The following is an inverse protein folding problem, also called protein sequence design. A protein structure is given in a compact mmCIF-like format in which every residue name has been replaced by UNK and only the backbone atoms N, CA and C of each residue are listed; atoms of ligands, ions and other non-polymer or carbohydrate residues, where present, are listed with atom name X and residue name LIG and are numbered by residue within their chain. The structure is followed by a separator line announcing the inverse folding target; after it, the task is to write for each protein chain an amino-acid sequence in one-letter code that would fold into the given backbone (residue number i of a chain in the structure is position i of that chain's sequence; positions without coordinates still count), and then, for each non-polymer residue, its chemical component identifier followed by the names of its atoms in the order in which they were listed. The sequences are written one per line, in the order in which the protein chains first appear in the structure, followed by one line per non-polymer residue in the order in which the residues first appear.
data_IF_034945049405
#
_entry.id   IF_034945049405
#
_cell.length_a   1.000
_cell.length_b   1.000
_cell.length_c   1.000
_cell.angle_alpha   90.00
_cell.angle_beta   90.00
_cell.angle_gamma   90.00
#
_symmetry.space_group_name_H-M   'P 1'
#
loop_
_entity.id
_entity.type
_entity.pdbx_description
1 polymer ?
#
# COMPACT_ATOMS: atom_id res chain seq x y z
N UNK A 1 1.78 2.39 -13.35
CA UNK A 1 3.03 0.96 -13.98
C UNK A 1 3.95 1.64 -12.91
N UNK A 2 5.09 2.28 -13.05
CA UNK A 2 5.70 2.52 -12.35
C UNK A 2 5.79 2.17 -10.64
N UNK A 3 4.87 2.95 -9.43
CA UNK A 3 4.36 2.74 -8.46
C UNK A 3 4.39 1.34 -8.10
N UNK A 4 3.34 0.87 -9.12
CA UNK A 4 3.03 -0.25 -8.74
C UNK A 4 4.40 -1.67 -8.81
N UNK A 5 5.18 -1.43 -9.44
CA UNK A 5 6.05 -2.64 -9.39
C UNK A 5 7.08 -2.17 -8.53
N UNK A 6 7.16 -0.56 -7.85
CA UNK A 6 8.08 -0.32 -6.97
C UNK A 6 7.19 -0.82 -5.69
N UNK A 7 6.14 -0.38 -5.19
CA UNK A 7 5.31 -1.24 -3.98
C UNK A 7 5.31 -2.59 -4.27
N UNK A 8 5.06 -3.52 -5.27
CA UNK A 8 5.27 -4.99 -5.23
C UNK A 8 6.58 -5.76 -5.04
N UNK A 9 7.41 -4.44 -5.28
CA UNK A 9 9.29 -4.70 -4.88
C UNK A 9 9.32 -4.47 -3.15
N UNK A 10 8.62 -3.78 -2.41
CA UNK A 10 8.90 -3.56 -1.38
C UNK A 10 8.01 -4.26 0.02
N UNK A 11 6.83 -5.14 -1.16
CA UNK A 11 6.51 -6.09 -0.48
C UNK A 11 6.72 -7.36 -0.54
N UNK A 12 7.25 -7.86 -1.56
CA UNK A 12 8.23 -9.06 -1.68
C UNK A 12 9.07 -8.97 -0.93
N UNK A 13 10.14 -7.74 -0.50
CA UNK A 13 11.45 -7.70 0.45
C UNK A 13 10.38 -7.96 2.08
N UNK A 14 9.49 -7.06 2.58
CA UNK A 14 9.26 -7.64 3.63
C UNK A 14 8.51 -8.91 3.60
N UNK A 15 7.93 -9.68 2.88
CA UNK A 15 7.85 -11.20 2.81
C UNK A 15 8.66 -12.08 2.99
N UNK A 16 9.35 -11.66 2.17
CA UNK A 16 11.35 -12.73 2.42
C UNK A 16 11.43 -12.12 3.79
N UNK A 17 11.40 -10.93 4.09
CA UNK A 17 12.20 -10.83 5.67
C UNK A 17 11.05 -11.05 6.39
N UNK A 18 10.15 -11.64 6.68
CA UNK A 18 8.92 -12.31 7.38
C UNK A 18 9.33 -13.56 7.80
N UNK A 19 9.80 -14.23 6.46
CA UNK A 19 9.77 -15.71 6.36
C UNK A 19 11.42 -15.79 6.57
N UNK A 20 12.29 -15.69 6.11
CA UNK A 20 13.76 -15.93 6.91
C UNK A 20 14.06 -14.89 8.00
N UNK A 21 13.42 -14.06 8.62
CA UNK A 21 13.41 -13.62 9.95
C UNK A 21 15.48 -12.85 9.84
N UNK A 22 15.28 -12.00 8.92
CA UNK A 22 16.47 -11.63 8.30
C UNK A 22 16.81 -10.31 9.07
N UNK A 23 16.15 -9.93 10.04
CA UNK A 23 15.98 -8.64 10.96
C UNK A 23 15.70 -7.75 10.15
N UNK A 24 14.80 -7.25 9.90
CA UNK A 24 14.78 -5.62 9.23
C UNK A 24 15.55 -4.45 9.50
N UNK A 25 16.48 -4.11 8.73
CA UNK A 25 17.81 -2.95 8.48
C UNK A 25 17.01 -1.94 9.12
N UNK A 26 16.51 -1.68 10.34
CA UNK A 26 15.96 -0.72 10.65
C UNK A 26 17.24 0.28 10.87
N UNK A 27 17.80 0.73 10.56
CA UNK A 27 19.20 1.47 10.52
C UNK A 27 17.96 3.36 10.10
N UNK A 28 17.56 3.47 9.84
CA UNK A 28 16.86 4.86 10.23
C UNK A 28 15.61 4.78 10.89
N UNK A 29 15.25 4.21 11.79
CA UNK A 29 13.72 4.21 13.02
C UNK A 29 13.99 2.90 13.44
N UNK A 30 14.31 3.67 14.87
CA UNK A 30 13.93 2.81 16.47
C UNK A 30 12.72 1.88 16.09
N UNK A 31 12.45 0.45 16.57
CA UNK A 31 10.91 0.04 16.87
C UNK A 31 10.23 -0.58 15.66
N UNK A 32 10.76 -0.59 14.71
CA UNK A 32 10.32 -1.41 13.50
C UNK A 32 10.48 -3.21 14.10
N UNK A 33 11.49 -3.75 14.98
CA UNK A 33 11.29 -5.13 15.40
C UNK A 33 9.90 -5.37 16.80
N UNK A 34 9.67 -3.46 17.08
CA UNK A 34 8.38 -4.15 17.77
C UNK A 34 6.85 -3.98 17.43
N UNK A 35 7.02 -3.05 16.05
CA UNK A 35 5.61 -2.73 14.73
C UNK A 35 5.72 -4.60 14.60
N UNK A 36 6.90 -5.26 14.11
CA UNK A 36 6.72 -6.67 13.54
C UNK A 36 6.28 -7.25 13.90
N UNK A 37 6.64 -7.68 15.82
CA UNK A 37 6.06 -8.43 16.28
C UNK A 37 5.06 -7.79 16.92
N UNK A 38 4.36 -6.82 16.92
CA UNK A 38 2.76 -6.48 17.72
C UNK A 38 1.90 -7.29 17.25
N UNK A 39 0.97 -7.47 17.93
CA UNK A 39 -0.26 -8.27 17.59
C UNK A 39 -1.10 -7.49 16.01
N UNK A 40 -0.59 -6.20 15.85
CA UNK A 40 -0.88 -5.86 14.86
C UNK A 40 -0.70 -5.46 13.70
N UNK A 41 0.53 -6.39 13.34
CA UNK A 41 1.36 -6.87 12.27
C UNK A 41 0.39 -8.45 11.92
N UNK A 42 0.10 -8.60 12.28
CA UNK A 42 -0.84 -10.08 12.07
C UNK A 42 -2.66 -9.60 12.37
N UNK A 43 -3.00 -9.46 10.89
CA UNK A 43 -4.47 -9.14 11.23
C UNK A 43 -5.04 -10.60 10.99
N UNK A 44 -5.79 -11.37 12.15
CA UNK A 44 -6.59 -12.34 11.97
C UNK A 44 -5.61 -13.55 11.63
N UNK A 45 -4.49 -13.26 12.23
CA UNK A 45 -3.20 -14.44 11.89
C UNK A 45 -2.57 -14.12 10.53
N UNK A 46 -3.30 -13.21 9.90
CA UNK A 46 -2.27 -12.85 8.38
C UNK A 46 -1.60 -11.84 8.54
N UNK A 47 0.07 -12.21 8.20
CA UNK A 47 0.42 -10.82 8.13
C UNK A 47 0.53 -9.43 7.57
N UNK A 48 0.17 -8.70 7.86
CA UNK A 48 0.18 -7.17 7.14
C UNK A 48 0.66 -7.00 5.58
N UNK A 49 1.76 -7.74 5.95
CA UNK A 49 2.48 -7.79 4.19
C UNK A 49 2.03 -8.52 2.71
N UNK A 50 0.84 -9.95 3.39
CA UNK A 50 0.23 -10.10 2.62
C UNK A 50 -0.96 -9.42 1.97
N UNK A 51 -1.67 -8.58 2.54
CA UNK A 51 -2.70 -7.46 2.37
C UNK A 51 -1.81 -6.44 1.53
N UNK A 52 -0.60 -6.29 1.71
CA UNK A 52 0.26 -5.21 0.88
C UNK A 52 0.23 -5.95 -0.60
N UNK A 53 0.91 -6.88 -0.72
CA UNK A 53 0.96 -7.83 -1.43
C UNK A 53 -0.23 -7.67 -3.06
N UNK A 54 -1.24 -7.99 -2.04
CA UNK A 54 -2.79 -8.50 -2.64
C UNK A 54 -3.42 -6.76 -2.81
N UNK A 55 -3.38 -6.02 -2.38
CA UNK A 55 -3.40 -4.44 -2.38
C UNK A 55 -2.71 -4.05 -3.94
N UNK A 56 -0.93 -4.13 -3.90
CA UNK A 56 -0.52 -3.76 -5.17
C UNK A 56 -0.72 -4.28 -6.03
N UNK A 57 -1.04 -5.88 -6.41
CA UNK A 57 -1.43 -6.61 -7.44
C UNK A 57 -2.81 -6.44 -8.16
N UNK A 58 -3.85 -6.11 -7.07
CA UNK A 58 -5.28 -5.47 -7.65
C UNK A 58 -4.93 -4.30 -8.25
N UNK A 59 -4.00 -3.13 -7.70
CA UNK A 59 -3.60 -1.85 -8.39
C UNK A 59 -3.22 -2.21 -9.65
N UNK A 60 -2.03 -3.13 -9.93
CA UNK A 60 -1.43 -3.37 -11.25
C UNK A 60 -2.43 -3.85 -12.55
N UNK A 61 -3.30 -4.78 -11.44
CA UNK A 61 -3.98 -5.09 -12.78
C UNK A 61 -5.16 -4.54 -13.02
N UNK A 62 -6.03 -3.90 -12.27
CA UNK A 62 -6.62 -2.76 -12.63
C UNK A 62 -5.96 -1.55 -13.47
N UNK A 63 -4.60 -1.25 -13.31
CA UNK A 63 -4.40 -0.06 -14.18
C UNK A 63 -3.79 -0.63 -16.00
N UNK A 64 -3.43 -2.32 -15.90
CA UNK A 64 -3.41 -2.82 -17.11
C UNK A 64 -4.99 -3.03 -17.64
N UNK A 65 -5.69 -3.41 -17.11
CA UNK A 65 -7.21 -3.17 -17.64
C UNK A 65 -7.67 -1.81 -18.22
N UNK A 66 -7.34 -0.54 -17.88
CA UNK A 66 -7.68 0.55 -17.83
C UNK A 66 -7.03 1.03 -19.24
N UNK A 67 -5.83 0.60 -19.43
CA UNK A 67 -4.90 0.72 -20.53
C UNK A 67 -5.32 0.48 -21.53
N UNK A 68 -5.93 -1.17 -21.39
CA UNK A 68 -6.46 -1.78 -22.46
C UNK A 68 -7.82 -1.91 -22.83
N UNK A 69 -8.88 -1.23 -21.89
CA UNK A 69 -10.86 -1.07 -22.09
C UNK A 69 -10.57 0.15 -22.22
N UNK A 70 -9.89 0.87 -22.15
CA UNK A 70 -10.17 2.47 -21.84
C UNK A 70 -11.96 2.52 -20.93
N UNK A 71 -12.08 1.88 -19.97
CA UNK A 71 -13.78 2.17 -19.61
C UNK A 71 -13.70 3.17 -18.28
N UNK A 72 -14.37 3.94 -18.49
CA UNK A 72 -14.84 4.84 -17.19
C UNK A 72 -15.04 3.82 -16.11
N UNK A 73 -15.46 2.62 -16.18
CA UNK A 73 -15.77 1.60 -14.75
C UNK A 73 -14.33 1.18 -14.19
N UNK A 74 -13.41 1.09 -14.93
CA UNK A 74 -12.12 0.43 -14.21
C UNK A 74 -11.83 1.91 -13.51
N UNK A 75 -11.80 2.84 -14.30
CA UNK A 75 -11.09 4.36 -13.44
C UNK A 75 -12.06 4.69 -12.01
N UNK A 76 -13.17 4.13 -11.82
CA UNK A 76 -13.89 4.61 -11.18
C UNK A 76 -13.41 3.41 -10.01
N UNK A 77 -13.30 2.13 -10.50
CA UNK A 77 -12.88 1.03 -9.64
C UNK A 77 -11.38 1.60 -8.84
N UNK A 78 -10.91 1.73 -9.54
CA UNK A 78 -9.40 2.10 -9.03
C UNK A 78 -9.04 3.69 -7.86
N UNK A 79 -10.74 4.72 -8.83
CA UNK A 79 -10.73 5.31 -7.68
C UNK A 79 -11.10 5.21 -6.36
N UNK A 80 -11.78 3.81 -6.54
CA UNK A 80 -12.53 2.93 -4.82
C UNK A 80 -11.41 2.68 -4.35
N UNK A 81 -10.72 2.11 -4.95
CA UNK A 81 -9.45 1.09 -4.28
C UNK A 81 -8.40 1.93 -3.90
N UNK A 82 -8.22 3.22 -4.35
CA UNK A 82 -7.08 4.19 -3.50
C UNK A 82 -8.04 4.44 -2.69
N UNK A 83 -8.99 5.28 -2.10
CA UNK A 83 -9.62 5.51 -1.35
C UNK A 83 -9.40 4.87 -0.28
N UNK A 84 -9.70 3.45 -0.03
CA UNK A 84 -9.63 2.46 0.51
C UNK A 84 -8.46 2.27 1.02
N UNK A 85 -7.23 2.03 0.51
CA UNK A 85 -5.98 2.12 0.81
C UNK A 85 -5.64 3.27 1.35
N UNK A 86 -5.81 4.22 1.16
CA UNK A 86 -5.64 5.84 2.05
C UNK A 86 -6.29 5.39 3.35
N UNK A 87 -7.55 5.39 3.52
CA UNK A 87 -8.10 4.96 4.80
C UNK A 87 -7.60 3.99 5.54
N UNK A 88 -6.76 2.70 5.49
CA UNK A 88 -6.45 1.34 5.73
C UNK A 88 -5.12 2.53 5.97
N UNK A 89 -3.98 3.37 4.83
CA UNK A 89 -3.12 3.77 5.44
C UNK A 89 -3.39 4.70 6.64
N UNK A 90 -3.97 5.43 6.80
CA UNK A 90 -4.63 6.58 8.05
C UNK A 90 -4.63 5.81 9.26
N UNK A 91 -5.50 4.51 9.42
CA UNK A 91 -5.51 3.54 10.12
C UNK A 91 -4.05 3.06 11.05
N UNK A 92 -3.35 3.02 10.18
CA UNK A 92 -2.07 2.06 10.12
C UNK A 92 -1.22 3.04 10.49
N UNK A 93 -1.30 4.53 10.72
CA UNK A 93 -0.35 5.14 11.07
C UNK A 93 -0.79 5.64 12.20
N UNK A 94 -2.27 5.69 12.75
CA UNK A 94 -3.13 5.83 14.02
C UNK A 94 -2.20 5.11 14.99
N UNK A 95 -2.58 3.60 14.72
CA UNK A 95 -1.76 2.57 15.16
C UNK A 95 -0.45 2.48 15.62
N UNK A 96 0.48 2.84 14.82
CA UNK A 96 2.10 2.93 15.02
C UNK A 96 2.51 4.04 16.28
N UNK A 97 1.52 5.38 16.21
CA UNK A 97 1.51 6.40 17.29
C UNK A 97 1.44 6.33 18.37
N UNK A 98 -0.44 5.55 18.50
CA UNK A 98 -1.56 6.02 19.96
C UNK A 98 -1.32 4.59 20.44
N UNK A 99 -0.57 3.64 19.48
CA UNK A 99 -0.74 2.36 20.24
C UNK A 99 0.51 1.83 20.41
N UNK A 100 1.18 1.92 19.32
CA UNK A 100 2.90 1.02 19.44
C UNK A 100 3.61 1.83 20.28
N UNK A 101 3.16 2.87 20.07
CA UNK A 101 4.17 4.34 20.09
C UNK A 101 5.91 3.89 19.03
N UNK A 102 5.74 3.35 18.53
CA UNK A 102 7.23 2.94 17.71
C UNK A 102 6.98 3.02 16.12
N UNK A 103 7.28 3.62 15.66
CA UNK A 103 7.53 3.70 13.70
C UNK A 103 8.37 2.98 13.10
N UNK A 104 7.71 2.33 12.04
CA UNK A 104 8.26 1.19 10.96
C UNK A 104 9.03 2.24 9.96
N UNK A 105 10.08 2.03 9.50
CA UNK A 105 10.40 2.74 8.00
C UNK A 105 9.38 2.00 7.01
N UNK A 106 9.22 0.60 6.86
CA UNK A 106 8.60 -0.09 6.03
C UNK A 106 7.51 0.48 5.71
N UNK A 107 6.47 0.23 7.26
CA UNK A 107 5.33 1.08 6.90
C UNK A 107 5.00 2.24 6.53
N UNK A 108 5.93 3.37 6.90
CA UNK A 108 6.29 4.85 5.84
C UNK A 108 6.14 4.70 4.60
N UNK A 109 7.03 3.56 4.16
CA UNK A 109 7.29 3.85 2.37
C UNK A 109 6.03 3.28 1.91
N UNK A 110 5.20 2.19 2.65
CA UNK A 110 3.55 1.81 2.18
C UNK A 110 2.72 2.55 2.21
N UNK A 111 2.85 3.89 2.90
CA UNK A 111 2.06 5.03 3.55
C UNK A 111 2.32 5.81 2.42
N UNK A 112 3.30 5.86 2.10
CA UNK A 112 3.80 7.20 0.83
C UNK A 112 3.27 6.69 -0.67
N UNK A 113 3.64 5.08 -0.96
CA UNK A 113 3.44 4.53 -1.90
C UNK A 113 1.54 4.71 -2.24
N UNK A 114 0.76 3.74 -1.32
CA UNK A 114 -0.56 4.11 -1.20
C UNK A 114 -0.88 5.23 -1.77
N UNK A 115 -0.37 6.63 -0.53
CA UNK A 115 -0.70 8.10 -0.88
C UNK A 115 -0.33 8.61 -2.22
N UNK A 116 0.62 8.08 -3.21
CA UNK A 116 0.81 8.08 -3.91
C UNK A 116 -0.02 7.53 -5.27
N UNK A 117 -0.21 6.39 -4.89
CA UNK A 117 -1.20 5.40 -5.69
C UNK A 117 -2.67 6.45 -5.79
N UNK A 118 -3.10 6.66 -4.69
CA UNK A 118 -4.36 7.45 -4.40
C UNK A 118 -4.27 9.24 -5.22
N UNK A 119 -3.23 9.82 -5.06
CA UNK A 119 -3.26 11.17 -5.99
C UNK A 119 -2.82 10.53 -7.31
N UNK A 120 -2.41 9.81 -8.12
CA UNK A 120 -2.38 9.02 -9.26
C UNK A 120 -3.70 8.86 -10.11
N UNK A 121 -4.55 8.03 -8.99
CA UNK A 121 -5.69 7.46 -9.37
C UNK A 121 -7.02 8.89 -9.52
N UNK A 122 -6.75 10.01 -8.77
CA UNK A 122 -7.65 11.39 -8.69
C UNK A 122 -7.29 11.80 -9.66
N UNK A 123 -5.53 11.99 -10.43
CA UNK A 123 -5.06 12.53 -11.54
C UNK A 123 -5.96 12.05 -12.87
N UNK A 124 -5.88 10.81 -12.20
CA UNK A 124 -6.75 10.08 -13.90
C UNK A 124 -8.26 9.92 -14.08
N UNK A 125 -8.64 10.11 -12.86
CA UNK A 125 -10.18 10.13 -12.94
C UNK A 125 -10.66 11.45 -12.68
N UNK A 126 -9.64 12.71 -13.16
CA UNK A 126 -9.56 14.01 -13.01
C UNK A 126 -9.59 14.35 -14.95
N UNK A 127 -8.73 13.78 -15.15
CA UNK A 127 -8.41 13.44 -16.60
C UNK A 127 -9.55 13.10 -17.47
N UNK A 128 -10.22 11.34 -17.11
CA UNK A 128 -11.19 10.85 -17.95
C UNK A 128 -12.77 12.21 -17.79
N UNK A 129 -12.91 12.89 -16.73
CA UNK A 129 -13.62 13.83 -16.56
C UNK A 129 -13.72 14.75 -17.64
N UNK A 130 -12.22 14.98 -17.68
CA UNK A 130 -11.86 16.35 -18.61
C UNK A 130 -12.34 15.74 -20.02
N UNK A 131 -12.22 14.52 -20.62
CA UNK A 131 -12.30 13.74 -21.49
C UNK A 131 -13.51 13.97 -22.25
N UNK A 132 -14.74 13.47 -21.66
CA UNK A 132 -16.14 13.48 -21.76
C UNK A 132 -17.02 15.01 -21.96
N UNK A 133 -17.25 15.85 -22.95
CA UNK A 133 -17.39 17.22 -23.05
C UNK A 133 -19.58 17.08 -22.49
#
# INVERSE_FOLDING_TARGET
MAVSLVGFADSVYLTVDHYFGIGVLCYLVHGCDVVLKSEYSQLFGVPLAIFGIIFYSCVFVIINLVDIYQKDKFVKLLYVIGIVGFIASIIFLYLQLFVIEALCFYCLVSLGSSTIIFILSILLYNRSTNIVP
#
